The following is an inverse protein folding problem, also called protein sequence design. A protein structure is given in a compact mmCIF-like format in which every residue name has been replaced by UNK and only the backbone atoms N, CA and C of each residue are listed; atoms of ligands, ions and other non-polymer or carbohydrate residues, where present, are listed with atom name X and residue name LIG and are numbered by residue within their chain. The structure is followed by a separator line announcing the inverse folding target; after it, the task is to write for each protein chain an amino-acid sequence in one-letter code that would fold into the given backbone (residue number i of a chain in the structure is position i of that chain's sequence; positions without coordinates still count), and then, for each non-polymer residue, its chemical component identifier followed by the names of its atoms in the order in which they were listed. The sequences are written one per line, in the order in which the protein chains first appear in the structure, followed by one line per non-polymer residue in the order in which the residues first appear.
data_IF_100347932303
#
_entry.id   IF_100347932303
#
_cell.length_a   1.000
_cell.length_b   1.000
_cell.length_c   1.000
_cell.angle_alpha   90.00
_cell.angle_beta   90.00
_cell.angle_gamma   90.00
#
_symmetry.space_group_name_H-M   'P 1'
#
loop_
_entity.id
_entity.type
_entity.pdbx_description
1 polymer ?
#
# COMPACT_ATOMS: atom_id res chain seq x y z
N UNK A 1 -35.95 6.00 5.69
CA UNK A 1 -35.65 6.87 7.18
C UNK A 1 -35.90 6.39 8.12
N UNK A 2 -37.37 5.73 8.75
CA UNK A 2 -37.42 5.44 10.24
C UNK A 2 -36.80 3.87 10.65
N UNK A 3 -36.22 2.96 9.11
CA UNK A 3 -35.60 1.53 9.66
C UNK A 3 -34.64 2.17 10.01
N UNK A 4 -33.46 2.71 9.23
CA UNK A 4 -32.15 3.31 9.34
C UNK A 4 -31.76 3.47 11.03
N UNK A 5 -32.95 4.10 11.38
CA UNK A 5 -33.13 5.23 12.66
C UNK A 5 -33.20 3.96 13.72
N UNK A 6 -34.16 3.12 13.57
CA UNK A 6 -34.37 2.23 14.54
C UNK A 6 -32.80 1.07 14.38
N UNK A 7 -32.48 0.91 13.96
CA UNK A 7 -31.43 -0.41 13.40
C UNK A 7 -30.28 0.71 14.49
N UNK A 8 -29.92 1.87 13.94
CA UNK A 8 -29.00 2.46 14.92
C UNK A 8 -29.33 3.41 16.23
N UNK A 9 -30.51 2.72 17.03
CA UNK A 9 -30.80 2.60 18.54
C UNK A 9 -30.97 0.99 18.79
N UNK A 10 -30.92 0.20 18.01
CA UNK A 10 -30.68 -1.13 18.53
C UNK A 10 -28.92 -1.55 18.41
N UNK A 11 -28.72 -0.92 17.84
CA UNK A 11 -26.94 -0.98 17.91
C UNK A 11 -26.37 -0.36 19.24
N UNK A 12 -26.87 1.03 19.25
CA UNK A 12 -26.65 1.80 20.93
C UNK A 12 -27.01 1.35 22.24
N UNK A 13 -27.94 0.49 21.72
CA UNK A 13 -28.87 0.15 23.22
C UNK A 13 -28.32 -1.64 23.52
N UNK A 14 -27.59 -2.28 22.55
CA UNK A 14 -26.85 -3.66 22.94
C UNK A 14 -25.53 -3.37 23.59
N UNK A 15 -25.00 -2.69 23.31
CA UNK A 15 -23.44 -2.39 24.06
C UNK A 15 -22.33 -2.79 22.95
N UNK A 16 -23.00 -3.15 22.13
CA UNK A 16 -21.87 -3.56 21.10
C UNK A 16 -21.29 -2.46 20.12
N UNK A 17 -20.36 -1.30 21.31
CA UNK A 17 -19.94 -0.84 20.05
C UNK A 17 -18.59 -1.13 19.65
N UNK A 18 -18.69 -0.67 18.00
CA UNK A 18 -17.60 -0.96 17.33
C UNK A 18 -16.31 0.30 17.29
N UNK A 19 -15.45 0.15 16.55
CA UNK A 19 -14.78 1.66 16.96
C UNK A 19 -14.06 1.42 15.33
N UNK A 20 -13.89 2.42 14.67
CA UNK A 20 -13.69 3.10 12.94
C UNK A 20 -11.69 2.91 13.11
N UNK A 21 -11.55 2.46 12.74
CA UNK A 21 -9.76 2.71 12.34
C UNK A 21 -9.79 3.11 10.90
N UNK A 22 -9.10 4.32 10.95
CA UNK A 22 -8.97 4.80 9.06
C UNK A 22 -7.27 5.09 9.05
N UNK A 23 -6.54 4.47 7.68
CA UNK A 23 -5.44 4.68 7.63
C UNK A 23 -5.37 5.56 6.52
N UNK A 24 -4.80 7.07 6.77
CA UNK A 24 -5.17 7.70 5.72
C UNK A 24 -3.60 8.27 5.49
N UNK A 25 -2.58 7.09 5.77
CA UNK A 25 -1.08 7.71 4.98
C UNK A 25 -0.81 6.88 4.21
N UNK A 26 -1.48 6.01 3.29
CA UNK A 26 -1.68 6.16 1.73
C UNK A 26 -0.98 6.79 1.10
N UNK A 27 -0.26 7.05 -0.40
CA UNK A 27 0.65 8.52 -1.07
C UNK A 27 -0.75 9.18 -1.77
N UNK A 28 -1.95 8.34 -2.24
CA UNK A 28 -3.00 8.83 -2.40
C UNK A 28 -4.31 9.58 -1.35
N UNK A 29 -3.52 9.44 -0.01
CA UNK A 29 -4.79 10.28 0.81
C UNK A 29 -4.29 12.06 1.35
N UNK A 30 -3.30 11.86 0.89
CA UNK A 30 -2.12 13.32 1.16
C UNK A 30 -1.34 14.12 0.09
N UNK A 31 -0.90 15.25 0.21
CA UNK A 31 -0.21 15.65 -0.36
C UNK A 31 1.25 15.88 0.27
N UNK A 32 2.32 15.08 -0.30
CA UNK A 32 4.01 15.38 0.13
C UNK A 32 4.27 16.89 0.21
N UNK A 33 4.67 17.34 1.49
CA UNK A 33 5.17 19.11 1.11
C UNK A 33 6.42 18.67 1.92
N UNK A 34 7.72 18.52 1.51
CA UNK A 34 8.56 18.17 2.47
C UNK A 34 8.70 17.19 3.46
N UNK A 35 9.34 17.84 4.56
CA UNK A 35 9.03 16.47 5.78
C UNK A 35 7.50 16.99 6.05
N UNK A 36 6.31 17.06 5.87
CA UNK A 36 4.71 17.13 6.00
C UNK A 36 4.04 16.68 5.02
N UNK A 37 2.88 16.40 5.62
CA UNK A 37 2.00 15.92 4.64
C UNK A 37 0.97 16.51 4.63
N UNK A 38 0.21 17.42 3.84
CA UNK A 38 -0.71 18.21 3.64
C UNK A 38 -2.25 17.22 3.21
N UNK A 39 -3.31 17.20 4.07
CA UNK A 39 -4.51 17.13 3.49
C UNK A 39 -4.97 17.75 2.79
N UNK A 40 -5.76 17.44 1.50
CA UNK A 40 -6.50 17.98 0.79
C UNK A 40 -8.16 17.92 1.25
N UNK A 41 -9.04 18.74 1.03
CA UNK A 41 -9.95 18.95 1.26
C UNK A 41 -10.89 17.37 1.02
N UNK A 42 -10.59 16.80 -0.13
CA UNK A 42 -11.32 16.00 -0.57
C UNK A 42 -10.65 14.09 0.55
N UNK A 43 -9.57 14.31 0.82
CA UNK A 43 -8.99 13.78 2.02
C UNK A 43 -9.55 13.52 2.94
N UNK A 44 -9.98 14.48 3.92
CA UNK A 44 -10.52 15.40 4.74
C UNK A 44 -12.11 14.73 4.48
N UNK A 45 -12.41 15.06 3.80
CA UNK A 45 -14.07 14.48 3.05
C UNK A 45 -13.67 12.80 3.42
N UNK A 46 -13.39 12.67 2.94
CA UNK A 46 -12.91 10.91 2.49
C UNK A 46 -12.72 10.44 4.04
N UNK A 47 -12.11 10.84 5.01
CA UNK A 47 -11.82 10.33 6.47
C UNK A 47 -13.13 10.65 7.39
N UNK A 48 -13.94 11.76 7.25
CA UNK A 48 -14.82 12.10 7.66
C UNK A 48 -15.78 10.89 7.38
N UNK A 49 -16.59 11.24 5.63
CA UNK A 49 -17.33 10.11 5.40
C UNK A 49 -17.63 8.86 5.74
N UNK A 50 -16.31 8.03 5.55
CA UNK A 50 -15.79 7.06 5.95
C UNK A 50 -16.03 6.71 7.47
N UNK A 51 -15.58 7.56 8.82
CA UNK A 51 -16.03 7.25 9.73
C UNK A 51 -17.46 7.14 10.07
N UNK A 52 -18.46 8.55 9.50
CA UNK A 52 -19.62 8.71 9.49
C UNK A 52 -20.68 7.05 8.82
N UNK A 53 -20.44 7.28 7.95
CA UNK A 53 -21.10 5.57 7.46
C UNK A 53 -20.44 4.64 8.64
N UNK A 54 -19.78 4.87 9.17
CA UNK A 54 -18.81 3.29 9.66
C UNK A 54 -18.61 2.17 8.71
N UNK A 55 -17.74 2.74 7.39
CA UNK A 55 -17.66 1.92 6.25
C UNK A 55 -16.28 1.45 6.15
N UNK A 56 -16.36 -0.10 5.95
CA UNK A 56 -14.94 -0.78 5.95
C UNK A 56 -14.31 -0.89 4.54
N UNK A 57 -13.63 -0.07 3.83
CA UNK A 57 -12.42 0.16 2.74
C UNK A 57 -11.26 -0.97 3.01
N UNK A 58 -11.37 -1.65 1.81
CA UNK A 58 -9.85 -2.13 1.76
C UNK A 58 -8.28 -1.63 1.66
N UNK A 59 -7.86 -1.84 2.81
CA UNK A 59 -6.46 -0.95 2.72
C UNK A 59 -6.48 0.41 3.64
N UNK A 60 -7.53 0.61 3.65
CA UNK A 60 -7.80 2.26 4.63
C UNK A 60 -8.79 2.15 5.80
N UNK A 61 -9.66 1.42 5.81
CA UNK A 61 -10.55 1.48 7.00
C UNK A 61 -10.91 -0.23 7.61
N UNK A 62 -11.31 -0.17 8.88
CA UNK A 62 -11.73 -1.32 9.44
C UNK A 62 -12.62 -1.13 10.70
N UNK A 63 -13.63 -1.77 10.90
CA UNK A 63 -14.79 -1.93 12.08
C UNK A 63 -13.88 -3.16 13.51
N UNK A 64 -12.91 -2.18 14.26
CA UNK A 64 -12.49 -3.58 14.88
C UNK A 64 -13.80 -3.21 16.26
N UNK A 65 -14.19 -4.30 16.79
CA UNK A 65 -15.35 -4.84 18.16
C UNK A 65 -14.63 -4.51 18.83
N UNK A 66 -15.33 -3.60 20.58
CA UNK A 66 -14.58 -3.52 21.69
C UNK A 66 -13.81 -5.13 22.17
N UNK A 67 -14.32 -5.85 21.90
CA UNK A 67 -13.48 -7.78 22.23
C UNK A 67 -12.23 -7.07 21.52
N UNK A 68 -12.03 -7.40 20.33
CA UNK A 68 -10.74 -7.39 19.35
C UNK A 68 -10.06 -6.27 20.15
N UNK A 69 -10.46 -4.78 20.31
CA UNK A 69 -9.56 -4.52 20.79
C UNK A 69 -9.09 -4.46 22.30
N UNK A 70 -9.95 -5.36 23.28
CA UNK A 70 -9.22 -6.22 23.99
C UNK A 70 -8.34 -7.34 24.03
N UNK A 71 -8.48 -7.78 23.18
CA UNK A 71 -7.51 -8.82 22.88
C UNK A 71 -5.98 -8.66 22.42
N UNK A 72 -6.53 -7.16 21.82
CA UNK A 72 -5.08 -6.17 21.21
C UNK A 72 -4.76 -5.33 22.45
N UNK A 73 -4.98 -5.45 23.70
CA UNK A 73 -4.22 -5.24 24.80
C UNK A 73 -4.44 -3.30 24.88
N UNK A 74 -5.47 -3.12 24.51
CA UNK A 74 -6.26 -2.03 23.81
C UNK A 74 -4.69 -0.50 23.21
N UNK A 75 -4.57 -2.18 22.39
CA UNK A 75 -3.26 -1.58 21.57
C UNK A 75 -4.33 -0.77 20.13
N UNK A 76 -3.93 0.79 20.57
CA UNK A 76 -4.79 1.33 18.82
C UNK A 76 -3.67 1.36 18.16
N UNK A 77 -2.69 1.28 17.82
CA UNK A 77 -1.75 1.04 16.52
C UNK A 77 -2.03 0.72 15.42
N UNK A 78 -2.24 1.41 13.95
CA UNK A 78 -3.22 1.30 12.83
C UNK A 78 -3.13 0.18 12.02
N UNK A 79 -1.37 -0.63 12.06
CA UNK A 79 -1.44 -1.39 11.38
C UNK A 79 -2.02 -2.79 11.94
N UNK A 80 -2.14 -3.03 13.00
CA UNK A 80 -2.92 -4.16 13.83
C UNK A 80 -4.65 -4.49 13.29
N UNK A 81 -5.03 -3.36 12.82
CA UNK A 81 -6.78 -3.17 12.27
C UNK A 81 -6.69 -3.02 11.03
N UNK A 82 -6.23 -2.30 10.51
CA UNK A 82 -5.95 -1.93 8.86
C UNK A 82 -5.03 -2.23 8.34
N UNK A 83 -4.96 -3.68 7.51
CA UNK A 83 -4.05 -4.39 6.71
C UNK A 83 -3.19 -3.18 5.21
N UNK A 84 -2.31 -2.96 5.08
CA UNK A 84 -2.20 -1.86 3.85
C UNK A 84 -1.15 -2.45 3.42
N UNK A 85 -1.11 -4.28 3.31
CA UNK A 85 -0.03 -4.70 2.49
C UNK A 85 -0.50 -5.35 1.42
N UNK A 86 0.40 -4.10 0.32
CA UNK A 86 0.12 -4.68 -1.06
C UNK A 86 0.78 -5.80 -1.58
N UNK A 87 -0.11 -6.69 -1.92
CA UNK A 87 0.48 -8.14 -2.69
C UNK A 87 1.15 -7.92 -3.95
N UNK A 88 2.42 -7.93 -4.05
CA UNK A 88 3.08 -7.73 -4.85
C UNK A 88 2.99 -8.93 -5.82
N UNK A 89 3.04 -8.28 -7.31
CA UNK A 89 2.39 -9.08 -8.11
C UNK A 89 3.91 -10.07 -8.46
N UNK A 90 2.68 -11.03 -9.14
CA UNK A 90 3.84 -12.29 -9.08
C UNK A 90 4.68 -12.36 -10.64
N UNK A 91 5.89 -12.72 -9.92
CA UNK A 91 6.86 -12.27 -10.61
C UNK A 91 7.09 -13.47 -12.28
N UNK A 92 6.60 -13.24 -13.43
CA UNK A 92 6.80 -13.78 -14.19
C UNK A 92 8.70 -14.52 -14.32
N UNK A 93 8.82 -15.83 -13.12
CA UNK A 93 10.49 -15.75 -13.19
C UNK A 93 10.87 -16.53 -14.67
N UNK A 94 10.25 -17.20 -15.52
CA UNK A 94 10.22 -17.39 -16.97
C UNK A 94 11.09 -15.96 -17.31
N UNK A 95 10.31 -15.14 -17.59
CA UNK A 95 9.93 -14.11 -18.20
C UNK A 95 11.25 -12.88 -17.87
N UNK A 96 11.68 -13.30 -16.49
CA UNK A 96 12.86 -12.14 -16.11
C UNK A 96 14.40 -13.22 -16.58
N UNK A 97 14.20 -14.32 -16.46
CA UNK A 97 14.74 -15.09 -17.06
C UNK A 97 15.76 -15.46 -18.54
N UNK A 98 14.55 -14.81 -19.28
CA UNK A 98 14.38 -14.94 -20.71
C UNK A 98 15.72 -13.21 -20.75
N UNK A 99 15.29 -12.48 -20.08
CA UNK A 99 15.30 -11.11 -20.12
C UNK A 99 16.91 -11.39 -19.59
N UNK A 100 17.19 -11.86 -18.96
CA UNK A 100 18.75 -12.00 -18.14
C UNK A 100 19.98 -12.67 -19.39
N UNK A 101 19.11 -13.61 -20.08
CA UNK A 101 19.67 -14.70 -21.06
C UNK A 101 19.84 -13.33 -22.09
N UNK A 102 18.94 -12.57 -22.31
CA UNK A 102 19.05 -11.49 -23.77
C UNK A 102 19.89 -10.05 -23.04
N UNK A 103 20.31 -9.99 -21.96
CA UNK A 103 21.23 -8.78 -21.21
C UNK A 103 22.64 -9.79 -21.50
N UNK A 104 22.39 -10.57 -20.96
CA UNK A 104 23.78 -11.23 -21.28
C UNK A 104 24.47 -11.52 -22.66
N UNK A 105 23.71 -12.15 -23.47
CA UNK A 105 23.97 -12.02 -25.08
C UNK A 105 24.08 -10.44 -25.35
N UNK A 106 23.82 -9.47 -25.69
CA UNK A 106 23.83 -8.03 -25.79
C UNK A 106 25.19 -7.31 -25.02
N UNK A 107 25.72 -8.16 -24.15
CA UNK A 107 26.65 -7.90 -23.02
C UNK A 107 28.11 -8.38 -23.72
N UNK A 108 27.54 -9.78 -24.15
CA UNK A 108 29.23 -10.50 -25.19
C UNK A 108 28.86 -9.51 -26.38
N UNK A 109 28.00 -9.05 -27.01
CA UNK A 109 28.17 -8.89 -28.38
C UNK A 109 29.28 -7.11 -28.18
N UNK A 110 28.82 -6.57 -27.53
CA UNK A 110 29.49 -4.90 -26.79
C UNK A 110 30.35 -5.70 -26.33
N UNK A 111 30.95 -6.50 -25.42
CA UNK A 111 32.35 -6.97 -25.37
C UNK A 111 33.14 -7.06 -26.66
N UNK A 112 33.14 -7.54 -27.72
CA UNK A 112 33.40 -8.27 -28.54
C UNK A 112 33.38 -7.09 -29.58
N UNK A 113 32.88 -6.02 -29.82
CA UNK A 113 32.78 -5.12 -30.31
C UNK A 113 34.07 -3.99 -29.52
N UNK A 114 33.90 -3.59 -28.70
CA UNK A 114 34.91 -2.84 -27.45
C UNK A 114 36.21 -3.25 -27.77
N UNK A 115 36.32 -4.56 -28.11
CA UNK A 115 37.41 -5.68 -28.19
C UNK A 115 38.04 -5.21 -29.53
N UNK A 116 37.18 -5.11 -30.31
CA UNK A 116 37.31 -4.82 -31.93
C UNK A 116 38.35 -3.37 -31.81
N UNK A 117 37.20 -2.53 -31.05
CA UNK A 117 38.06 -0.95 -30.63
C UNK A 117 39.19 -1.02 -30.22
N UNK A 118 39.46 -1.83 -29.49
CA UNK A 118 40.82 -1.95 -28.59
C UNK A 118 41.85 -2.58 -29.41
N UNK A 119 41.68 -3.37 -30.41
CA UNK A 119 42.63 -3.88 -31.22
C UNK A 119 42.96 -2.73 -32.02
N UNK A 120 41.90 -2.18 -33.30
CA UNK A 120 42.41 -1.07 -34.24
C UNK A 120 43.36 0.52 -33.44
N UNK A 121 42.96 0.09 -32.02
CA UNK A 121 43.62 1.69 -31.18
C UNK A 121 44.98 1.13 -30.90
N UNK A 122 45.09 -0.54 -30.66
CA UNK A 122 46.36 -0.77 -30.29
C UNK A 122 46.89 -1.03 -28.90
N UNK A 123 45.69 -0.81 -28.10
CA UNK A 123 44.90 -0.59 -26.78
C UNK A 123 44.85 -2.59 -26.43
N UNK A 124 45.72 -3.18 -26.55
CA UNK A 124 45.79 -5.11 -26.06
C UNK A 124 45.84 -4.92 -24.79
N UNK A 125 44.44 -5.17 -23.51
CA UNK A 125 44.41 -5.37 -22.47
C UNK A 125 44.66 -7.35 -22.42
N UNK A 126 45.64 -7.83 -21.25
CA UNK A 126 45.93 -8.81 -21.51
C UNK A 126 45.36 -9.55 -20.09
#
# INVERSE_FOLDING_TARGET
MQICYEERLAQTITGITFSVFIDASGDDHFIKVGNQNELRDSDVEEIINTYRNREEKEKYSYLASLKEIAENDYNLNIPRYVDTFEEEESVDINAVMQEIKTLEAKRSELDTEINGYFQELGLVFS
#
